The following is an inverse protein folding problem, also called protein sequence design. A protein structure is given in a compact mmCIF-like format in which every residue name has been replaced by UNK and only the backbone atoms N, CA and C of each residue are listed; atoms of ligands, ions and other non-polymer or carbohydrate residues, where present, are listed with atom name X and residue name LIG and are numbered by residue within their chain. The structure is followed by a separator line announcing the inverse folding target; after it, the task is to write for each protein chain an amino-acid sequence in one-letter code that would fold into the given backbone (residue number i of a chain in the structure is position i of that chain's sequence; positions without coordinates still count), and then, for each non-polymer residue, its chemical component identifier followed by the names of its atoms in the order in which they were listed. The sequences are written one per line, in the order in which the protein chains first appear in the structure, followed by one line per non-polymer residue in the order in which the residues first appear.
data_IF_096333424013
#
_entry.id   IF_096333424013
#
_cell.length_a   1.000
_cell.length_b   1.000
_cell.length_c   1.000
_cell.angle_alpha   90.00
_cell.angle_beta   90.00
_cell.angle_gamma   90.00
#
_symmetry.space_group_name_H-M   'P 1'
#
loop_
_entity.id
_entity.type
_entity.pdbx_description
1 polymer ?
#
# COMPACT_ATOMS: atom_id res chain seq x y z
N UNK A 1 -14.16 2.87 20.01
CA UNK A 1 -14.64 1.53 19.43
C UNK A 1 -13.48 0.58 18.85
N UNK A 2 -12.62 0.04 19.53
CA UNK A 2 -11.91 -1.13 19.33
C UNK A 2 -12.06 -1.61 18.24
N UNK A 3 -10.94 -1.67 17.07
CA UNK A 3 -11.19 -2.76 15.70
C UNK A 3 -11.92 -3.63 15.84
N UNK A 4 -12.49 -4.39 14.93
CA UNK A 4 -12.94 -5.50 14.97
C UNK A 4 -12.34 -6.94 15.07
N UNK A 5 -12.69 -8.20 15.70
CA UNK A 5 -11.45 -8.78 15.90
C UNK A 5 -10.43 -9.56 14.68
N UNK A 6 -11.51 -9.59 13.30
CA UNK A 6 -11.03 -9.96 12.09
C UNK A 6 -9.35 -8.87 11.76
N UNK A 7 -9.52 -7.85 12.12
CA UNK A 7 -8.22 -6.41 12.01
C UNK A 7 -7.59 -7.03 12.89
N UNK A 8 -7.76 -7.88 13.77
CA UNK A 8 -6.48 -7.85 14.87
C UNK A 8 -5.38 -8.27 14.18
N UNK A 9 -4.46 -8.03 13.55
CA UNK A 9 -2.89 -8.79 13.09
C UNK A 9 -2.02 -8.71 14.20
N UNK A 10 -2.27 -8.45 15.61
CA UNK A 10 -1.53 -8.27 16.42
C UNK A 10 -0.10 -9.89 16.69
N UNK A 11 -1.17 -11.25 16.39
CA UNK A 11 0.25 -12.24 16.42
C UNK A 11 0.83 -12.56 15.22
N UNK A 12 0.61 -11.52 14.19
CA UNK A 12 1.34 -12.00 12.65
C UNK A 12 1.10 -10.76 12.03
N UNK A 13 1.68 -9.54 12.58
CA UNK A 13 1.55 -8.37 12.08
C UNK A 13 2.76 -8.14 11.17
N UNK A 14 3.74 -8.73 11.26
CA UNK A 14 5.42 -8.85 10.51
C UNK A 14 5.09 -9.89 9.38
N UNK A 15 4.04 -10.44 8.71
CA UNK A 15 3.94 -11.50 7.86
C UNK A 15 3.09 -10.99 7.22
N UNK A 16 2.44 -9.87 7.38
CA UNK A 16 1.02 -8.41 6.96
C UNK A 16 2.06 -7.92 6.36
N UNK A 17 3.11 -7.53 7.12
CA UNK A 17 3.59 -6.24 6.33
C UNK A 17 4.54 -6.53 5.62
N UNK A 18 4.97 -7.37 5.70
CA UNK A 18 5.81 -8.53 4.80
C UNK A 18 5.17 -8.75 3.49
N UNK A 19 4.07 -8.88 3.49
CA UNK A 19 3.25 -9.32 2.17
C UNK A 19 2.37 -8.29 1.70
N UNK A 20 2.52 -6.79 2.31
CA UNK A 20 2.43 -5.58 1.64
C UNK A 20 3.44 -4.83 1.15
N UNK A 21 4.90 -5.32 1.92
CA UNK A 21 5.81 -4.97 0.89
C UNK A 21 6.36 -5.88 -0.25
N UNK A 22 5.94 -7.11 -0.53
CA UNK A 22 5.95 -7.90 -1.46
C UNK A 22 4.78 -7.14 -2.78
N UNK A 23 3.55 -6.97 -2.50
CA UNK A 23 2.82 -6.38 -3.22
C UNK A 23 3.35 -4.91 -4.17
N UNK A 24 3.51 -4.15 -3.25
CA UNK A 24 4.27 -2.91 -3.94
C UNK A 24 5.78 -3.25 -4.34
N UNK A 25 6.01 -3.91 -4.18
CA UNK A 25 7.64 -4.59 -4.89
C UNK A 25 7.26 -4.85 -6.62
N UNK A 26 5.96 -5.86 -6.24
CA UNK A 26 5.39 -6.35 -7.56
C UNK A 26 4.92 -4.54 -8.18
N UNK A 27 3.80 -3.87 -7.62
CA UNK A 27 3.26 -3.43 -8.87
C UNK A 27 4.53 -2.16 -9.12
N UNK A 28 5.44 -2.07 -8.22
CA UNK A 28 6.95 -1.55 -8.33
C UNK A 28 7.37 -2.05 -9.60
N UNK A 29 7.49 -3.58 -9.83
CA UNK A 29 7.86 -4.03 -11.20
C UNK A 29 7.05 -4.19 -12.15
N UNK A 30 6.46 -4.19 -11.95
CA UNK A 30 5.19 -3.94 -13.63
C UNK A 30 5.12 -2.24 -13.74
N UNK A 31 5.19 -1.72 -13.09
CA UNK A 31 4.85 -0.42 -13.71
C UNK A 31 6.56 0.27 -14.28
N UNK A 32 7.86 -0.22 -13.42
CA UNK A 32 9.33 -0.18 -14.59
C UNK A 32 9.37 -1.04 -15.91
N UNK A 33 8.64 -2.18 -15.33
CA UNK A 33 8.38 -3.02 -17.12
C UNK A 33 8.18 -1.87 -17.92
N UNK A 34 9.23 -1.81 -19.22
CA UNK A 34 8.85 -0.85 -20.39
C UNK A 34 7.65 -1.26 -21.01
N UNK A 35 6.42 -0.36 -21.26
CA UNK A 35 5.50 -0.16 -21.85
C UNK A 35 5.93 -0.83 -23.36
N UNK A 36 6.95 -1.64 -23.61
CA UNK A 36 7.06 -2.14 -25.17
C UNK A 36 7.09 -3.71 -24.73
N UNK A 37 6.52 -4.17 -23.56
CA UNK A 37 6.53 -5.95 -23.36
C UNK A 37 4.88 -5.92 -23.10
N UNK A 38 4.08 -4.90 -23.22
CA UNK A 38 2.56 -4.73 -22.83
C UNK A 38 2.08 -3.71 -23.94
N UNK A 39 1.89 -4.59 -24.62
CA UNK A 39 1.05 -4.32 -26.15
C UNK A 39 0.33 -3.91 -26.47
N UNK A 40 0.02 -2.73 -25.49
CA UNK A 40 -1.58 -1.03 -25.38
C UNK A 40 -0.84 -0.14 -24.90
N UNK A 41 0.19 0.69 -24.69
CA UNK A 41 0.65 1.74 -25.04
C UNK A 41 0.51 2.63 -26.01
N UNK A 42 -0.10 3.75 -26.36
CA UNK A 42 0.49 4.48 -27.19
C UNK A 42 2.13 5.08 -27.17
N UNK A 43 2.51 5.38 -28.15
CA UNK A 43 3.96 5.66 -28.39
C UNK A 43 3.88 7.32 -27.29
N UNK A 44 2.92 8.48 -27.29
CA UNK A 44 3.07 9.81 -26.76
C UNK A 44 3.01 9.06 -25.26
N UNK A 45 2.79 8.72 -24.34
CA UNK A 45 2.76 8.08 -22.63
C UNK A 45 3.99 7.95 -22.11
N UNK A 46 4.71 7.46 -23.47
CA UNK A 46 6.39 7.13 -22.78
C UNK A 46 6.87 7.62 -21.71
N UNK A 47 6.63 9.09 -21.45
CA UNK A 47 7.41 9.76 -20.65
C UNK A 47 6.60 9.66 -18.91
N UNK A 48 5.31 9.71 -18.84
CA UNK A 48 4.25 9.57 -17.82
C UNK A 48 4.14 8.30 -16.98
N UNK A 49 4.34 7.27 -18.42
CA UNK A 49 3.97 5.53 -17.37
C UNK A 49 5.94 5.62 -16.57
N UNK A 50 7.02 6.15 -17.23
CA UNK A 50 8.32 5.90 -16.78
C UNK A 50 8.28 6.99 -14.95
N UNK A 51 7.94 8.50 -15.20
CA UNK A 51 7.92 9.25 -13.48
C UNK A 51 6.94 8.12 -13.10
N UNK A 52 5.82 7.40 -13.30
CA UNK A 52 4.66 7.00 -11.97
C UNK A 52 5.86 5.30 -11.36
N UNK A 53 5.97 4.61 -12.36
CA UNK A 53 7.40 3.62 -12.20
C UNK A 53 8.58 4.10 -11.55
N UNK A 54 8.83 5.58 -11.39
CA UNK A 54 10.19 6.22 -10.91
C UNK A 54 9.70 6.10 -9.68
N UNK A 55 8.28 6.72 -9.33
CA UNK A 55 7.67 7.06 -7.96
C UNK A 55 7.35 5.90 -7.37
N UNK A 56 7.09 5.04 -8.06
CA UNK A 56 6.46 3.72 -7.51
C UNK A 56 7.55 2.59 -6.92
N UNK A 57 8.80 2.78 -7.75
CA UNK A 57 9.47 1.94 -6.89
C UNK A 57 10.60 2.78 -5.64
N UNK A 58 10.30 4.13 -5.78
CA UNK A 58 10.77 5.10 -4.90
C UNK A 58 10.03 4.67 -3.41
N UNK A 59 8.57 4.39 -3.76
CA UNK A 59 7.65 4.25 -2.52
C UNK A 59 7.93 3.02 -2.06
N UNK A 60 8.76 1.92 -2.80
CA UNK A 60 8.28 0.94 -2.40
C UNK A 60 9.62 0.49 -1.45
N UNK A 61 10.89 1.28 -1.78
CA UNK A 61 12.09 1.37 -1.45
C UNK A 61 11.95 1.60 0.13
N UNK A 62 11.16 2.81 0.17
CA UNK A 62 10.66 3.95 1.35
C UNK A 62 10.20 2.94 2.04
N UNK A 63 8.89 2.08 1.90
CA UNK A 63 8.48 1.12 2.52
C UNK A 63 8.89 0.33 3.61
N UNK A 64 10.16 -0.58 2.60
CA UNK A 64 11.08 -1.57 3.01
C UNK A 64 12.14 -1.34 3.70
N UNK A 65 12.87 0.30 3.67
CA UNK A 65 13.21 1.00 4.50
C UNK A 65 13.19 1.02 5.92
N UNK A 66 11.70 2.03 5.80
CA UNK A 66 10.79 1.97 7.10
C UNK A 66 10.80 1.04 7.66
N UNK A 67 9.89 -0.27 6.91
CA UNK A 67 10.20 -2.24 7.62
C UNK A 67 11.61 -2.79 7.84
N UNK A 68 12.49 -2.70 7.47
CA UNK A 68 13.52 -2.90 7.96
C UNK A 68 14.02 -2.06 9.33
N UNK A 69 14.50 -1.03 9.22
CA UNK A 69 15.29 0.28 10.10
C UNK A 69 14.57 0.55 11.06
N UNK A 70 13.25 0.25 11.14
CA UNK A 70 11.85 0.76 11.95
C UNK A 70 12.06 2.22 11.76
N UNK A 71 12.55 3.29 10.97
CA UNK A 71 12.77 4.31 11.02
C UNK A 71 10.99 5.40 10.78
N UNK A 72 10.59 5.91 11.86
CA UNK A 72 9.46 6.54 12.20
C UNK A 72 8.81 7.65 11.01
N UNK A 73 10.41 8.46 10.33
CA UNK A 73 9.54 8.92 9.12
C UNK A 73 8.95 8.45 8.10
N UNK A 74 10.16 7.77 7.43
CA UNK A 74 9.46 7.00 6.56
C UNK A 74 8.48 6.57 6.42
N UNK A 75 7.73 5.80 7.70
CA UNK A 75 6.24 5.25 7.69
C UNK A 75 5.58 5.94 7.79
N UNK A 76 5.46 7.42 8.02
CA UNK A 76 4.65 8.27 7.79
C UNK A 76 4.66 8.92 6.70
N UNK A 77 5.80 9.35 6.29
CA UNK A 77 5.53 9.65 4.55
C UNK A 77 4.12 8.80 3.49
N UNK A 78 5.04 7.34 3.95
CA UNK A 78 4.38 6.23 3.03
C UNK A 78 2.46 6.34 3.71
N UNK A 79 2.06 6.40 4.77
CA UNK A 79 0.74 6.66 4.97
C UNK A 79 0.02 7.49 4.28
N UNK A 80 0.54 8.94 4.11
CA UNK A 80 0.27 9.99 3.72
C UNK A 80 0.32 9.79 2.09
N UNK A 81 1.07 9.07 1.87
CA UNK A 81 0.98 9.06 0.56
C UNK A 81 -0.15 8.14 -0.14
N UNK A 82 -0.40 6.87 0.80
CA UNK A 82 -1.50 6.06 0.73
C UNK A 82 -2.60 6.84 0.60
N UNK A 83 -2.96 7.61 1.65
CA UNK A 83 -4.02 8.26 1.96
C UNK A 83 -4.33 9.02 0.95
N UNK A 84 -3.45 10.05 0.38
CA UNK A 84 -3.90 10.91 -1.07
C UNK A 84 -4.29 10.24 -2.04
N UNK A 85 -3.45 9.10 -2.33
CA UNK A 85 -4.14 7.84 -3.80
C UNK A 85 -5.51 7.64 -3.17
N UNK A 86 -5.77 7.24 -1.87
CA UNK A 86 -7.40 6.55 -1.58
C UNK A 86 -8.55 7.76 -2.07
N UNK A 87 -7.74 9.23 -1.47
CA UNK A 87 -9.14 10.36 -1.97
C UNK A 87 -9.00 10.71 -3.21
N UNK A 88 -7.63 10.60 -3.85
CA UNK A 88 -7.99 10.59 -5.36
C UNK A 88 -8.81 9.26 -5.92
N UNK A 89 -8.51 8.05 -5.78
CA UNK A 89 -9.59 6.97 -6.23
C UNK A 89 -10.95 7.28 -5.90
N UNK A 90 -11.57 7.60 -4.73
CA UNK A 90 -12.68 7.78 -4.08
C UNK A 90 -13.76 9.08 -5.16
N UNK A 91 -12.55 10.00 -5.48
CA UNK A 91 -12.92 11.01 -6.62
C UNK A 91 -13.39 10.27 -7.59
N UNK A 92 -12.65 9.25 -8.34
CA UNK A 92 -12.44 8.62 -9.52
C UNK A 92 -13.78 7.74 -9.43
N UNK A 93 -13.94 7.23 -8.33
CA UNK A 93 -14.95 5.96 -8.26
C UNK A 93 -16.49 7.09 -7.97
N UNK A 94 -16.65 8.33 -7.48
CA UNK A 94 -18.00 9.22 -7.79
C UNK A 94 -18.45 9.37 -9.18
N UNK A 95 -17.48 9.46 -9.56
CA UNK A 95 -17.43 9.74 -11.47
C UNK A 95 -17.43 8.81 -12.53
N UNK A 96 -16.99 7.56 -11.98
CA UNK A 96 -17.49 6.16 -12.55
C UNK A 96 -19.28 5.66 -12.11
N UNK A 97 -19.70 6.33 -11.12
CA UNK A 97 -21.03 5.75 -10.82
C UNK A 97 -21.82 6.94 -11.87
N UNK A 98 -21.44 7.89 -11.73
CA UNK A 98 -22.40 8.96 -12.48
C UNK A 98 -22.44 8.39 -13.82
N UNK A 99 -21.47 7.98 -14.35
CA UNK A 99 -21.82 7.24 -15.78
C UNK A 99 -22.02 5.64 -15.71
N UNK A 100 -22.41 5.43 -14.76
CA UNK A 100 -23.55 3.99 -14.74
C UNK A 100 -22.42 2.77 -15.21
N UNK A 101 -20.68 2.74 -15.49
CA UNK A 101 -20.32 2.09 -15.56
C UNK A 101 -19.88 1.01 -14.57
N UNK A 102 -21.25 0.21 -14.11
CA UNK A 102 -20.97 -1.16 -13.21
C UNK A 102 -19.55 -1.90 -12.97
N UNK A 103 -19.21 -1.88 -14.24
CA UNK A 103 -17.53 -3.22 -14.23
C UNK A 103 -16.57 -1.98 -13.74
N UNK A 104 -16.18 -0.88 -14.04
CA UNK A 104 -15.66 0.02 -13.79
C UNK A 104 -15.19 0.48 -11.94
N UNK A 105 -16.70 1.19 -11.95
CA UNK A 105 -17.13 0.80 -10.23
C UNK A 105 -16.55 -0.23 -9.52
N UNK A 106 -16.41 -1.81 -9.90
CA UNK A 106 -16.35 -2.62 -9.61
C UNK A 106 -14.65 -3.03 -9.08
N UNK A 107 -14.02 -2.76 -10.14
CA UNK A 107 -12.70 -2.39 -9.85
C UNK A 107 -12.15 -1.56 -9.20
N UNK A 108 -12.80 -0.75 -9.35
CA UNK A 108 -12.02 0.71 -8.17
C UNK A 108 -12.45 0.29 -6.82
N UNK A 109 -13.42 -0.36 -6.63
CA UNK A 109 -13.66 -0.82 -5.19
C UNK A 109 -12.88 -1.71 -4.90
N UNK A 110 -12.26 -2.96 -5.59
CA UNK A 110 -11.45 -3.87 -5.03
C UNK A 110 -10.03 -3.66 -5.12
N UNK A 111 -9.53 -2.17 -5.51
CA UNK A 111 -8.44 -1.35 -5.25
C UNK A 111 -8.54 -0.69 -4.25
N UNK A 112 -9.44 0.29 -3.93
CA UNK A 112 -9.94 0.90 -3.20
C UNK A 112 -9.55 -0.28 -1.34
N UNK A 113 -10.08 -1.34 -1.84
CA UNK A 113 -10.35 -2.14 -0.78
C UNK A 113 -8.84 -2.72 -0.54
N UNK A 114 -7.92 -3.22 -1.99
CA UNK A 114 -6.58 -3.11 -1.04
C UNK A 114 -5.52 -2.04 -0.65
N UNK A 115 -5.82 -0.79 -1.35
CA UNK A 115 -4.99 0.28 -0.60
C UNK A 115 -5.79 0.27 0.86
N UNK A 116 -7.04 0.50 1.01
CA UNK A 116 -7.09 0.26 2.77
C UNK A 116 -6.50 -0.75 3.12
N UNK A 117 -6.38 -1.75 2.97
CA UNK A 117 -5.88 -3.05 3.80
C UNK A 117 -4.48 -2.71 4.25
N UNK A 118 -3.30 -2.53 3.16
CA UNK A 118 -2.42 -2.25 2.99
C UNK A 118 -1.64 -0.80 4.01
N UNK A 119 -2.90 0.15 4.28
CA UNK A 119 -2.63 1.72 4.98
C UNK A 119 -3.38 0.88 6.47
N UNK A 120 -3.98 0.35 6.93
CA UNK A 120 -4.53 -0.48 8.29
C UNK A 120 -3.31 -1.27 8.70
N UNK A 121 -2.33 -2.25 7.58
CA UNK A 121 -1.33 -3.23 8.10
C UNK A 121 0.09 -1.90 8.43
N UNK A 122 0.13 -0.88 7.58
CA UNK A 122 0.99 0.08 7.94
C UNK A 122 0.77 0.48 9.00
N UNK A 123 -0.50 1.46 9.23
CA UNK A 123 -0.61 1.79 11.10
C UNK A 123 -0.40 0.79 12.08
N UNK A 124 -0.68 -0.63 11.84
CA UNK A 124 -0.64 -1.29 13.06
C UNK A 124 1.11 -1.68 13.13
N UNK A 125 1.66 -1.41 11.96
CA UNK A 125 2.94 -1.94 11.79
C UNK A 125 3.97 -0.71 12.78
N UNK A 126 3.05 0.53 12.76
CA UNK A 126 3.59 2.06 12.80
C UNK A 126 3.41 1.85 14.49
N UNK A 127 2.32 1.32 15.22
CA UNK A 127 1.45 0.97 16.42
C UNK A 127 2.51 0.15 17.14
N UNK A 128 2.94 -0.76 16.51
CA UNK A 128 3.78 -2.19 17.10
C UNK A 128 5.30 -1.49 17.34
N UNK A 129 5.64 -0.24 16.13
CA UNK A 129 7.14 0.35 16.40
C UNK A 129 7.08 1.48 16.94
N UNK A 130 6.17 1.72 17.87
CA UNK A 130 5.44 2.82 18.53
C UNK A 130 5.88 2.17 20.10
N UNK A 131 5.23 1.22 20.46
CA UNK A 131 5.54 0.30 21.90
C UNK A 131 7.07 -0.59 21.71
N UNK A 132 7.56 -0.08 22.61
CA UNK A 132 9.13 -0.73 22.47
C UNK A 132 8.94 -2.46 23.73
N UNK A 133 8.66 -3.21 23.35
CA UNK A 133 8.91 -4.34 23.95
C UNK A 133 7.69 -4.26 24.94
N UNK A 134 6.60 -5.04 24.56
CA UNK A 134 6.00 -5.65 25.87
C UNK A 134 7.33 -6.67 26.18
N UNK A 135 7.67 -6.89 27.21
CA UNK A 135 9.03 -8.55 26.92
C UNK A 135 7.93 -9.32 26.72
N UNK A 136 8.31 -10.45 26.08
CA UNK A 136 7.89 -11.18 26.07
C UNK A 136 8.40 -12.06 27.75
N UNK A 137 7.41 -11.84 28.13
CA UNK A 137 7.65 -12.85 29.74
C UNK A 137 8.37 -13.74 29.96
N UNK A 138 9.38 -13.91 30.21
CA UNK A 138 9.79 -15.06 30.54
C UNK A 138 9.14 -15.79 31.81
N UNK A 139 8.17 -16.35 30.77
CA UNK A 139 8.44 -18.39 31.51
C UNK A 139 8.90 -19.33 31.01
N UNK A 140 9.74 -20.06 31.06
CA UNK A 140 10.61 -20.54 33.17
C UNK A 140 9.03 -20.60 33.81
N UNK A 141 8.49 -21.43 33.65
CA UNK A 141 8.11 -22.69 34.78
C UNK A 141 8.28 -24.07 33.49
#
# INVERSE_FOLDING_TARGET
MGLPQYFNFTDNIRTHAMFVGVMLSRDAILTLIPPNVLFLVKPSFKGSVFVVGIVNTLFALLYWIGYLKRKRWCMTVFIGFISVAITIQSIGLVGAIVKLYLLTACTMLTVLSINGYVLLVTLELRRTNFEPTKPQLANCV
#
